data_IF_210984383540
#
_entry.id   IF_210984383540
#
_cell.length_a   1.000
_cell.length_b   1.000
_cell.length_c   1.000
_cell.angle_alpha   90.00
_cell.angle_beta   90.00
_cell.angle_gamma   90.00
#
_symmetry.space_group_name_H-M   'P 1'
#
loop_
_entity.id
_entity.type
_entity.pdbx_description
1 polymer ?
#
# COMPACT_ATOMS: atom_id res chain seq x y z
N UNK A 1 1.59 -102.50 -38.23
CA UNK A 1 2.39 -101.10 -37.11
C UNK A 1 2.79 -99.98 -38.06
N UNK A 2 2.09 -99.56 -38.59
CA UNK A 2 3.08 -98.33 -39.58
C UNK A 2 2.56 -96.99 -39.09
N UNK A 3 3.69 -96.12 -38.26
CA UNK A 3 3.07 -94.71 -37.58
C UNK A 3 3.52 -94.10 -38.96
N UNK A 4 2.65 -93.17 -39.55
CA UNK A 4 2.34 -92.19 -40.47
C UNK A 4 2.42 -90.96 -39.28
N UNK A 5 4.25 -90.28 -39.82
CA UNK A 5 4.63 -89.08 -39.49
C UNK A 5 3.31 -87.59 -39.92
N UNK A 6 2.78 -87.30 -39.38
CA UNK A 6 1.60 -86.11 -39.69
C UNK A 6 2.52 -84.78 -40.28
N UNK A 7 2.94 -84.45 -41.22
CA UNK A 7 3.81 -83.70 -41.43
C UNK A 7 3.29 -81.83 -40.84
N UNK A 8 4.11 -81.81 -40.11
CA UNK A 8 3.67 -80.34 -39.04
C UNK A 8 3.80 -78.84 -39.88
N UNK A 9 4.45 -79.03 -41.33
CA UNK A 9 4.94 -78.14 -42.19
C UNK A 9 4.23 -77.05 -42.68
N UNK A 10 2.67 -77.50 -42.47
CA UNK A 10 2.16 -76.13 -42.76
C UNK A 10 1.22 -75.58 -41.35
N UNK A 11 1.49 -75.92 -40.43
CA UNK A 11 1.21 -75.43 -38.89
C UNK A 11 1.87 -74.43 -38.62
N UNK A 12 3.46 -73.93 -39.22
CA UNK A 12 4.49 -72.87 -38.71
C UNK A 12 3.82 -71.59 -39.60
N UNK A 13 3.58 -72.05 -40.99
CA UNK A 13 3.23 -70.85 -41.11
C UNK A 13 2.12 -70.23 -41.32
N UNK A 14 0.78 -70.77 -40.88
CA UNK A 14 0.00 -69.77 -40.01
C UNK A 14 0.43 -69.08 -38.67
N UNK A 15 0.73 -69.85 -37.49
CA UNK A 15 1.13 -69.70 -36.27
C UNK A 15 2.00 -68.62 -36.68
N UNK A 16 3.14 -68.39 -37.71
CA UNK A 16 4.49 -67.41 -37.90
C UNK A 16 3.30 -66.30 -38.64
N UNK A 17 2.34 -66.42 -39.58
CA UNK A 17 1.25 -65.22 -39.71
C UNK A 17 0.70 -64.72 -38.47
N UNK A 18 -0.03 -65.60 -38.08
CA UNK A 18 -0.86 -65.47 -36.75
C UNK A 18 0.23 -63.74 -35.49
N UNK A 19 1.65 -64.69 -35.51
CA UNK A 19 2.40 -64.08 -34.75
C UNK A 19 2.66 -62.24 -35.24
N UNK A 20 2.72 -62.35 -36.74
CA UNK A 20 2.78 -61.15 -37.63
C UNK A 20 2.35 -60.34 -37.25
N UNK A 21 0.69 -60.92 -37.12
CA UNK A 21 -0.72 -60.09 -36.97
C UNK A 21 -0.74 -59.60 -35.66
N UNK A 22 -0.46 -59.93 -34.64
CA UNK A 22 -0.42 -59.62 -33.33
C UNK A 22 0.73 -58.40 -33.48
N UNK A 23 1.83 -58.56 -34.02
CA UNK A 23 3.07 -57.91 -33.66
C UNK A 23 2.67 -56.38 -34.61
N UNK A 24 1.95 -56.49 -35.73
CA UNK A 24 1.68 -55.63 -36.71
C UNK A 24 0.74 -54.44 -35.61
N UNK A 25 -0.62 -55.15 -34.97
CA UNK A 25 -1.51 -54.18 -34.16
C UNK A 25 -0.84 -53.94 -33.02
N UNK A 26 0.39 -54.29 -32.21
CA UNK A 26 1.29 -54.16 -31.16
C UNK A 26 2.12 -52.95 -31.31
N UNK A 27 2.39 -53.08 -33.08
CA UNK A 27 3.18 -51.65 -33.67
C UNK A 27 2.17 -50.45 -33.78
N UNK A 28 1.23 -51.07 -34.49
CA UNK A 28 0.02 -49.47 -35.04
C UNK A 28 0.01 -48.93 -33.14
N UNK A 29 -0.47 -50.08 -32.26
CA UNK A 29 -0.44 -49.36 -31.25
C UNK A 29 0.24 -48.50 -30.60
N UNK A 30 1.65 -49.02 -30.69
CA UNK A 30 2.59 -47.98 -30.00
C UNK A 30 2.71 -46.86 -30.86
N UNK A 31 2.88 -46.89 -32.15
CA UNK A 31 2.49 -46.00 -32.87
C UNK A 31 1.50 -44.88 -32.81
N UNK A 32 0.33 -44.73 -32.36
CA UNK A 32 -0.53 -44.22 -32.06
C UNK A 32 -0.10 -43.46 -30.56
N UNK A 33 0.04 -44.20 -29.56
CA UNK A 33 0.37 -43.53 -28.34
C UNK A 33 1.70 -42.72 -27.89
N UNK A 34 2.75 -42.52 -29.43
CA UNK A 34 3.99 -41.78 -29.83
C UNK A 34 3.40 -40.53 -30.21
N UNK A 35 2.25 -40.71 -31.13
CA UNK A 35 2.34 -39.37 -31.90
C UNK A 35 1.07 -38.74 -30.64
N UNK A 36 0.23 -39.51 -29.94
CA UNK A 36 -0.59 -38.97 -28.85
C UNK A 36 0.62 -37.91 -27.76
N UNK A 37 1.27 -38.78 -27.60
CA UNK A 37 2.34 -38.07 -26.27
C UNK A 37 3.05 -36.98 -26.51
N UNK A 38 2.95 -37.02 -27.79
CA UNK A 38 4.23 -36.11 -29.04
C UNK A 38 3.15 -34.92 -29.26
N UNK A 39 2.07 -34.80 -29.40
CA UNK A 39 0.72 -33.71 -29.49
C UNK A 39 0.02 -32.95 -27.83
N UNK A 40 0.54 -33.87 -27.29
CA UNK A 40 0.94 -34.20 -25.20
C UNK A 40 1.91 -33.01 -25.05
N UNK A 41 2.79 -33.71 -25.46
CA UNK A 41 4.52 -32.49 -25.08
C UNK A 41 4.27 -31.70 -26.00
N UNK A 42 3.24 -31.00 -27.02
CA UNK A 42 3.36 -29.85 -27.90
C UNK A 42 2.60 -28.91 -26.92
N UNK A 43 1.70 -29.85 -26.73
CA UNK A 43 0.52 -28.81 -26.20
C UNK A 43 0.94 -28.19 -24.42
N UNK A 44 1.23 -28.95 -24.26
CA UNK A 44 1.60 -28.38 -22.85
C UNK A 44 2.85 -27.33 -22.77
N UNK A 45 4.05 -27.84 -23.57
CA UNK A 45 5.01 -26.54 -23.21
C UNK A 45 4.34 -25.41 -24.61
N UNK A 46 3.35 -25.59 -25.59
CA UNK A 46 2.74 -24.10 -26.07
C UNK A 46 1.96 -23.61 -25.11
N UNK A 47 1.21 -24.27 -24.01
CA UNK A 47 0.74 -24.09 -22.77
C UNK A 47 1.81 -23.00 -21.65
N UNK A 48 2.82 -23.85 -21.36
CA UNK A 48 3.96 -23.60 -20.45
C UNK A 48 3.72 -22.05 -20.74
N UNK A 49 4.80 -21.57 -22.57
CA UNK A 49 5.00 -20.54 -22.67
C UNK A 49 3.58 -19.43 -22.38
N UNK A 50 2.64 -19.53 -23.24
CA UNK A 50 1.55 -18.71 -22.97
C UNK A 50 1.55 -18.34 -21.89
N UNK A 51 1.20 -19.67 -20.55
CA UNK A 51 1.45 -18.89 -19.66
C UNK A 51 2.13 -17.64 -18.81
N UNK A 52 3.71 -18.33 -19.41
CA UNK A 52 4.96 -17.50 -18.82
C UNK A 52 4.60 -16.12 -19.44
N UNK A 53 3.82 -15.78 -20.94
CA UNK A 53 3.76 -14.67 -21.68
C UNK A 53 2.65 -13.87 -20.87
N UNK A 54 1.38 -14.11 -20.48
CA UNK A 54 0.08 -14.14 -19.37
C UNK A 54 0.59 -13.56 -18.17
N UNK A 55 1.60 -13.88 -17.36
CA UNK A 55 2.49 -13.50 -16.41
C UNK A 55 3.27 -11.99 -16.46
N UNK A 56 3.90 -12.37 -17.71
CA UNK A 56 4.68 -10.77 -18.21
C UNK A 56 3.31 -9.99 -18.89
N UNK A 57 2.75 -10.23 -18.90
CA UNK A 57 1.16 -9.39 -18.90
C UNK A 57 0.64 -8.46 -18.13
N UNK A 58 0.82 -9.11 -16.95
CA UNK A 58 0.20 -8.85 -15.89
C UNK A 58 0.76 -7.67 -15.26
N UNK A 59 2.52 -8.67 -14.84
CA UNK A 59 3.60 -7.51 -15.05
C UNK A 59 3.79 -6.26 -15.11
N UNK A 60 3.55 -6.05 -16.42
CA UNK A 60 3.56 -4.85 -17.50
C UNK A 60 2.20 -3.74 -16.81
N UNK A 61 0.92 -4.74 -16.70
CA UNK A 61 0.23 -3.68 -16.31
C UNK A 61 0.53 -3.53 -15.08
N UNK A 62 0.60 -4.29 -13.88
CA UNK A 62 1.04 -3.44 -12.81
C UNK A 62 2.13 -2.15 -13.00
N UNK A 63 3.51 -2.39 -13.32
CA UNK A 63 4.14 -1.72 -13.72
C UNK A 63 3.56 -0.25 -14.07
N UNK A 64 2.59 -0.34 -15.47
CA UNK A 64 1.81 1.39 -15.72
C UNK A 64 0.77 1.42 -14.71
N UNK A 65 0.20 1.11 -14.00
CA UNK A 65 -1.11 1.07 -13.14
C UNK A 65 -0.02 1.94 -11.79
N UNK A 66 1.49 1.81 -11.18
CA UNK A 66 2.10 2.22 -10.30
C UNK A 66 2.94 3.34 -10.61
N UNK A 67 3.19 3.23 -12.30
CA UNK A 67 4.50 4.20 -12.40
C UNK A 67 4.06 5.08 -13.95
N UNK A 68 2.92 4.48 -14.26
CA UNK A 68 2.41 5.27 -15.71
C UNK A 68 1.80 6.32 -15.55
N UNK A 69 2.07 7.56 -14.65
CA UNK A 69 1.31 8.97 -14.19
C UNK A 69 1.19 9.54 -15.74
N UNK A 70 0.28 9.90 -17.12
CA UNK A 70 -0.16 10.30 -17.86
C UNK A 70 0.74 9.16 -18.65
N UNK A 71 1.41 8.49 -18.97
CA UNK A 71 2.40 7.79 -20.08
C UNK A 71 1.93 6.57 -20.36
N UNK A 72 0.41 6.23 -21.25
CA UNK A 72 0.08 5.00 -21.49
C UNK A 72 0.74 4.65 -22.80
N UNK A 73 1.86 4.28 -22.88
CA UNK A 73 2.71 4.45 -24.01
C UNK A 73 2.10 3.46 -25.15
N UNK A 74 1.79 3.03 -26.15
CA UNK A 74 1.45 1.66 -26.71
C UNK A 74 -0.09 0.71 -26.79
N UNK A 75 -0.78 1.83 -25.63
CA UNK A 75 -2.21 1.58 -24.91
C UNK A 75 -3.07 2.30 -26.31
N UNK A 76 -4.47 1.09 -26.30
CA UNK A 76 -5.75 1.89 -27.24
C UNK A 76 -6.82 2.02 -25.94
N UNK A 77 -7.45 3.21 -26.39
CA UNK A 77 -8.80 3.01 -24.99
C UNK A 77 -9.61 2.43 -25.80
N UNK A 78 -10.16 1.66 -25.42
CA UNK A 78 -11.32 0.91 -26.58
C UNK A 78 -12.81 0.74 -25.04
N UNK A 79 -13.75 1.49 -24.92
CA UNK A 79 -14.91 0.79 -24.64
C UNK A 79 -14.60 1.39 -23.17
N UNK A 80 -14.08 1.89 -22.74
CA UNK A 80 -13.44 2.54 -21.45
C UNK A 80 -12.70 1.49 -20.59
N UNK A 81 -12.08 0.46 -21.28
CA UNK A 81 -10.99 -0.55 -21.29
C UNK A 81 -9.68 0.19 -21.42
N UNK A 82 -8.38 0.40 -21.01
CA UNK A 82 -7.37 0.29 -21.64
C UNK A 82 -6.52 -1.01 -22.25
N UNK A 83 -6.55 -1.34 -23.62
CA UNK A 83 -5.95 -2.56 -23.94
C UNK A 83 -4.48 -2.30 -24.76
N UNK A 84 -3.45 -3.19 -24.31
CA UNK A 84 -1.97 -3.23 -25.00
C UNK A 84 -2.07 -4.70 -25.78
N UNK A 85 -1.54 -4.83 -27.39
CA UNK A 85 -0.84 -6.28 -27.70
C UNK A 85 0.54 -5.95 -27.96
N UNK A 86 1.19 -6.80 -27.66
CA UNK A 86 2.43 -6.95 -27.95
C UNK A 86 2.63 -8.23 -28.69
N UNK A 87 3.56 -7.92 -29.56
CA UNK A 87 4.02 -9.34 -30.13
C UNK A 87 5.80 -9.41 -30.37
N UNK A 88 6.15 -10.70 -29.64
CA UNK A 88 7.83 -11.07 -29.26
C UNK A 88 7.99 -11.51 -30.84
N UNK A 89 8.61 -11.92 -31.61
CA UNK A 89 8.86 -12.69 -32.87
C UNK A 89 9.91 -13.81 -32.32
N UNK A 90 9.48 -15.16 -32.46
CA UNK A 90 9.80 -16.34 -32.07
C UNK A 90 9.26 -16.75 -30.48
N UNK A 91 8.67 -16.03 -29.98
CA UNK A 91 8.40 -16.30 -28.46
C UNK A 91 6.97 -16.60 -28.56
N UNK A 92 5.91 -15.20 -28.95
CA UNK A 92 4.63 -15.39 -29.02
C UNK A 92 4.01 -13.87 -28.97
N UNK A 93 2.96 -14.06 -28.38
CA UNK A 93 2.12 -12.65 -28.28
C UNK A 93 1.16 -12.58 -26.82
N UNK A 94 1.26 -11.20 -26.28
CA UNK A 94 0.26 -11.33 -25.09
C UNK A 94 -0.61 -10.44 -25.55
N UNK A 95 -1.88 -10.39 -24.56
CA UNK A 95 -2.88 -9.06 -24.93
C UNK A 95 -3.11 -8.84 -23.40
N UNK A 96 -3.32 -7.29 -22.78
CA UNK A 96 -3.63 -6.71 -21.84
C UNK A 96 -4.87 -5.91 -21.53
N UNK A 97 -6.24 -6.52 -21.18
CA UNK A 97 -7.06 -5.42 -21.27
C UNK A 97 -7.38 -5.16 -19.68
N UNK A 98 -7.58 -3.91 -19.51
CA UNK A 98 -7.59 -2.96 -18.10
C UNK A 98 -8.97 -2.28 -18.34
N UNK A 99 -9.81 -2.68 -17.51
CA UNK A 99 -11.04 -1.76 -17.16
C UNK A 99 -11.06 -1.08 -15.74
N UNK A 100 -11.93 -0.17 -15.58
CA UNK A 100 -11.87 0.66 -14.37
C UNK A 100 -10.71 1.35 -14.08
N UNK A 101 -9.77 1.98 -14.81
CA UNK A 101 -8.29 2.26 -14.47
C UNK A 101 -8.40 3.42 -13.79
N UNK A 102 -9.39 3.91 -13.12
CA UNK A 102 -9.10 5.09 -12.26
C UNK A 102 -9.85 4.90 -11.42
N UNK A 103 -10.24 3.68 -11.01
CA UNK A 103 -11.13 3.27 -9.54
C UNK A 103 -10.00 2.67 -8.49
N UNK A 104 -10.41 2.36 -7.37
CA UNK A 104 -9.52 1.71 -6.42
C UNK A 104 -9.03 0.75 -6.67
N UNK A 105 -9.85 -0.35 -7.57
CA UNK A 105 -10.05 -1.76 -7.88
C UNK A 105 -9.91 -2.27 -9.50
N UNK A 106 -8.88 -1.53 -10.30
CA UNK A 106 -9.07 -1.74 -11.04
C UNK A 106 -8.51 -2.90 -12.30
N UNK A 107 -9.42 -4.00 -12.71
CA UNK A 107 -9.64 -5.10 -12.84
C UNK A 107 -8.63 -5.44 -14.69
N UNK A 108 -7.76 -6.55 -14.25
CA UNK A 108 -6.73 -6.69 -15.12
C UNK A 108 -7.35 -8.45 -15.81
N UNK A 109 -7.31 -8.20 -17.11
CA UNK A 109 -7.51 -9.10 -18.10
C UNK A 109 -5.65 -9.30 -18.46
N UNK A 110 -5.41 -10.56 -18.53
CA UNK A 110 -4.16 -10.74 -19.22
C UNK A 110 -4.25 -11.69 -20.10
N UNK A 111 -3.85 -12.11 -21.50
CA UNK A 111 -3.89 -13.48 -22.21
C UNK A 111 -2.35 -13.67 -23.29
N UNK A 112 -2.00 -14.57 -22.86
CA UNK A 112 -0.91 -15.19 -23.94
C UNK A 112 -1.44 -16.12 -24.74
N UNK A 113 -0.46 -16.22 -26.71
CA UNK A 113 -0.66 -16.31 -27.34
C UNK A 113 0.70 -17.32 -27.70
N UNK A 114 0.52 -18.42 -28.09
CA UNK A 114 1.83 -19.28 -28.70
C UNK A 114 1.09 -19.86 -29.81
N UNK A 115 1.70 -20.01 -31.27
CA UNK A 115 2.35 -19.38 -31.67
C UNK A 115 2.35 -17.63 -31.92
N UNK A 116 0.99 -17.19 -32.16
CA UNK A 116 0.20 -16.21 -32.37
C UNK A 116 -0.98 -15.97 -32.22
N UNK A 117 -1.80 -14.83 -32.08
CA UNK A 117 -2.96 -14.83 -31.49
C UNK A 117 -3.84 -14.81 -32.80
N UNK A 118 -3.56 -14.68 -34.11
CA UNK A 118 -4.48 -14.86 -35.28
C UNK A 118 -3.80 -16.24 -36.11
N UNK A 119 -2.79 -17.19 -34.94
CA UNK A 119 -2.68 -18.55 -35.20
C UNK A 119 -4.27 -19.46 -35.71
N UNK A 120 -4.08 -20.46 -36.03
CA UNK A 120 -5.37 -21.75 -36.60
C UNK A 120 -5.18 -22.73 -35.02
N UNK A 121 -4.01 -22.84 -34.83
CA UNK A 121 -3.59 -23.46 -33.46
C UNK A 121 -3.22 -22.90 -32.15
N UNK A 122 -3.65 -21.91 -31.94
CA UNK A 122 -2.75 -20.74 -30.70
C UNK A 122 -3.51 -21.55 -29.26
N UNK A 123 -2.36 -21.54 -28.87
CA UNK A 123 -2.56 -22.50 -27.21
C UNK A 123 -2.94 -20.98 -26.87
N UNK A 124 -3.51 -20.87 -25.82
CA UNK A 124 -4.14 -19.06 -25.40
C UNK A 124 -4.23 -20.03 -23.53
N UNK A 125 -3.53 -18.95 -22.72
CA UNK A 125 -3.66 -18.52 -21.75
C UNK A 125 -4.11 -17.59 -20.84
N UNK A 126 -5.04 -17.63 -20.30
CA UNK A 126 -5.80 -16.40 -19.52
C UNK A 126 -5.34 -15.94 -17.96
N UNK A 127 -5.45 -14.45 -17.36
CA UNK A 127 -5.13 -14.46 -16.03
C UNK A 127 -5.65 -13.30 -15.76
N UNK A 128 -6.61 -13.43 -14.98
CA UNK A 128 -7.52 -12.69 -14.37
C UNK A 128 -7.09 -11.94 -13.07
N UNK A 129 -6.73 -10.67 -13.06
CA UNK A 129 -6.18 -10.41 -11.42
C UNK A 129 -6.97 -8.26 -11.27
N UNK A 130 -7.43 -8.35 -9.91
CA UNK A 130 -7.81 -7.78 -9.39
C UNK A 130 -6.59 -6.72 -8.65
N UNK A 131 -6.09 -5.41 -9.14
CA UNK A 131 -5.24 -5.12 -8.26
C UNK A 131 -6.08 -4.03 -7.45
N UNK A 132 -5.46 -3.70 -6.13
CA UNK A 132 -5.99 -2.73 -5.29
C UNK A 132 -4.79 -1.52 -5.16
N UNK A 133 -4.82 -0.51 -5.29
CA UNK A 133 -4.16 0.69 -5.33
C UNK A 133 -4.00 0.65 -3.67
N UNK A 134 -2.48 0.75 -3.46
CA UNK A 134 -2.44 1.02 -1.93
C UNK A 134 -2.87 2.43 -1.51
N UNK A 135 -3.58 2.45 -1.34
CA UNK A 135 -4.11 4.40 -0.56
C UNK A 135 -3.14 4.52 0.04
N UNK A 136 -2.44 5.55 -0.21
CA UNK A 136 -1.77 6.44 0.62
C UNK A 136 -2.59 6.62 1.98
N UNK A 137 -1.90 6.14 3.24
CA UNK A 137 -3.01 5.97 4.96
C UNK A 137 -3.20 7.46 4.67
N UNK A 138 -2.00 8.49 4.61
CA UNK A 138 -2.15 9.98 4.58
C UNK A 138 -3.07 10.66 3.01
N UNK A 139 -4.56 10.16 2.83
CA UNK A 139 -5.38 10.76 1.63
C UNK A 139 -5.97 11.96 2.49
N UNK A 140 -6.47 12.14 4.13
CA UNK A 140 -6.97 13.18 4.60
C UNK A 140 -5.69 13.96 5.55
N UNK A 141 -6.35 15.32 5.31
CA UNK A 141 -5.80 16.43 6.66
C UNK A 141 -6.17 15.81 7.52
N UNK A 142 -7.43 15.65 8.18
CA UNK A 142 -7.67 14.74 9.56
C UNK A 142 -8.34 13.45 9.12
N UNK A 143 -8.50 12.73 9.56
CA UNK A 143 -9.19 11.28 10.13
C UNK A 143 -9.00 10.74 10.94
N UNK A 144 -10.67 10.22 11.25
CA UNK A 144 -11.35 9.56 12.72
C UNK A 144 -11.49 8.35 12.83
N UNK A 145 -10.98 7.31 13.29
CA UNK A 145 -11.57 5.91 12.99
C UNK A 145 -13.06 5.77 13.47
N UNK A 146 -13.68 6.61 14.56
CA UNK A 146 -14.92 6.78 15.16
C UNK A 146 -15.09 7.96 14.86
N UNK A 147 -14.70 8.92 15.20
CA UNK A 147 -15.16 10.48 15.11
C UNK A 147 -14.06 11.41 14.66
N UNK A 148 -14.47 12.76 14.33
CA UNK A 148 -13.50 13.55 14.41
C UNK A 148 -14.52 15.03 15.00
N UNK A 149 -13.75 15.95 15.98
CA UNK A 149 -14.21 16.91 16.50
C UNK A 149 -13.74 18.30 15.96
N UNK A 150 -14.11 18.95 14.99
CA UNK A 150 -12.93 20.09 14.78
C UNK A 150 -13.89 21.40 15.34
N UNK A 151 -13.21 21.87 16.60
CA UNK A 151 -13.50 22.61 17.15
C UNK A 151 -12.81 24.46 16.80
N UNK A 152 -13.12 25.18 17.66
CA UNK A 152 -12.37 26.58 17.55
C UNK A 152 -12.88 27.44 15.82
N UNK A 153 -11.29 27.41 15.24
CA UNK A 153 -11.10 27.90 14.09
C UNK A 153 -10.20 27.07 13.23
N UNK A 154 -11.22 25.57 12.75
CA UNK A 154 -9.96 24.77 12.47
C UNK A 154 -10.23 25.20 10.46
N UNK A 155 -8.58 24.89 9.78
CA UNK A 155 -8.26 25.29 8.25
C UNK A 155 -7.35 23.99 8.07
N UNK A 156 -8.06 23.86 6.69
CA UNK A 156 -7.32 22.70 6.18
C UNK A 156 -7.35 23.03 5.26
N UNK A 157 -5.58 22.72 4.46
CA UNK A 157 -5.42 23.12 3.25
C UNK A 157 -4.28 21.70 2.38
N UNK A 158 -4.01 22.02 1.51
CA UNK A 158 -2.78 21.09 0.98
C UNK A 158 -1.64 21.63 0.55
N UNK A 159 -0.96 20.53 0.62
CA UNK A 159 0.46 21.20 0.29
C UNK A 159 1.69 20.21 -0.83
N UNK A 160 2.35 20.95 -1.32
CA UNK A 160 3.47 19.96 -1.85
C UNK A 160 4.62 19.71 -1.65
N UNK A 161 5.26 19.21 -0.95
CA UNK A 161 6.60 18.69 0.21
C UNK A 161 7.80 18.73 -1.04
N UNK A 162 7.22 18.68 -2.17
CA UNK A 162 8.58 18.31 -3.08
C UNK A 162 8.95 20.07 -3.75
N UNK A 163 7.85 20.49 -3.52
CA UNK A 163 8.53 22.31 -4.19
C UNK A 163 8.84 22.89 -2.74
N UNK A 164 9.71 22.43 -1.67
CA UNK A 164 10.03 22.57 -0.60
C UNK A 164 9.41 22.73 0.97
N UNK A 165 9.48 24.03 1.80
CA UNK A 165 8.75 24.31 3.32
C UNK A 165 7.27 24.35 2.87
N UNK A 166 6.49 24.23 3.96
CA UNK A 166 5.17 24.81 3.49
C UNK A 166 4.99 26.23 3.98
N UNK A 167 4.28 26.83 3.19
CA UNK A 167 4.19 28.18 2.86
C UNK A 167 5.45 29.08 1.89
N UNK A 168 5.99 28.06 1.36
CA UNK A 168 6.83 28.83 -0.19
C UNK A 168 6.43 28.82 -1.15
N UNK A 169 6.43 29.68 -2.12
CA UNK A 169 5.84 30.38 -3.44
C UNK A 169 4.79 29.44 -4.55
N UNK A 170 3.17 29.05 -3.92
CA UNK A 170 2.82 28.36 -4.87
C UNK A 170 3.11 27.05 -4.53
N UNK A 171 3.40 26.47 -3.44
CA UNK A 171 3.30 25.05 -3.02
C UNK A 171 2.22 24.80 -1.95
N UNK A 172 1.33 25.43 -1.72
CA UNK A 172 0.09 25.04 -1.46
C UNK A 172 -1.49 25.16 -2.34
N UNK A 173 -2.05 24.22 -2.10
CA UNK A 173 -3.22 24.39 -3.14
C UNK A 173 -4.50 23.99 -1.69
N UNK A 174 -5.70 24.21 -2.30
CA UNK A 174 -7.16 23.89 -1.78
C UNK A 174 -7.44 22.74 -1.16
N UNK A 175 -6.41 21.46 -1.53
CA UNK A 175 -7.53 19.87 -1.58
C UNK A 175 -7.32 19.44 0.17
N UNK A 176 -7.50 20.47 0.77
CA UNK A 176 -7.53 19.55 2.71
C UNK A 176 -8.44 18.90 3.27
N UNK A 177 -8.70 18.02 2.58
CA UNK A 177 -9.99 16.45 2.79
C UNK A 177 -9.79 16.54 4.97
N UNK A 178 -11.28 16.08 4.67
CA UNK A 178 -11.66 15.70 6.35
C UNK A 178 -12.21 14.53 6.30
N UNK A 179 -11.92 13.57 6.96
CA UNK A 179 -12.83 12.11 7.14
C UNK A 179 -12.95 11.69 8.60
N UNK A 180 -14.07 10.63 8.41
CA UNK A 180 -14.37 9.71 9.75
C UNK A 180 -15.17 8.20 8.60
N UNK A 181 -14.32 7.27 9.77
CA UNK A 181 -15.60 6.40 9.53
C UNK A 181 -16.78 6.41 10.01
N UNK A 182 -17.32 7.35 11.17
CA UNK A 182 -18.39 7.61 11.65
C UNK A 182 -18.57 9.08 11.68
N UNK A 183 -18.82 9.86 12.59
CA UNK A 183 -19.37 11.42 12.96
C UNK A 183 -18.24 12.17 12.70
N UNK A 184 -18.63 13.55 12.00
CA UNK A 184 -17.80 14.33 11.81
C UNK A 184 -18.44 15.73 12.67
N UNK A 185 -17.77 16.32 13.86
CA UNK A 185 -18.54 17.76 14.43
C UNK A 185 -18.01 18.59 14.51
N UNK A 186 -18.30 20.09 13.79
CA UNK A 186 -17.90 21.31 14.11
C UNK A 186 -18.79 21.95 15.40
N UNK A 187 -17.73 22.55 16.34
CA UNK A 187 -18.78 23.60 17.17
C UNK A 187 -18.12 25.03 17.06
N UNK A 188 -16.90 25.19 15.96
CA UNK A 188 -16.63 26.56 15.44
C UNK A 188 -17.36 27.54 14.99
N UNK A 189 -17.48 28.42 15.14
CA UNK A 189 -18.25 29.80 14.04
C UNK A 189 -17.59 30.08 12.89
N UNK A 190 -16.25 29.94 12.56
CA UNK A 190 -15.79 30.40 11.56
C UNK A 190 -14.28 28.90 11.62
N UNK A 191 -14.81 28.19 10.94
CA UNK A 191 -14.13 26.76 10.52
C UNK A 191 -13.68 27.20 9.07
N UNK A 192 -12.70 26.63 7.91
CA UNK A 192 -12.62 26.10 6.69
C UNK A 192 -11.98 24.92 6.06
N UNK A 193 -12.82 23.83 5.50
CA UNK A 193 -12.18 23.40 5.08
C UNK A 193 -11.97 23.36 3.60
N UNK A 194 -10.96 23.43 3.25
CA UNK A 194 -10.58 23.29 1.50
C UNK A 194 -10.92 22.48 0.36
N UNK A 195 -11.17 21.50 0.99
CA UNK A 195 -11.49 19.94 0.32
C UNK A 195 -12.71 19.54 0.74
N UNK A 196 -12.71 18.15 0.37
CA UNK A 196 -13.45 17.39 0.67
C UNK A 196 -14.30 16.53 1.84
N UNK A 197 -14.99 16.08 2.38
CA UNK A 197 -15.53 15.79 3.73
C UNK A 197 -16.85 14.25 3.64
N UNK A 198 -16.09 13.30 4.46
CA UNK A 198 -16.40 12.41 4.00
C UNK A 198 -16.65 11.76 5.73
N UNK A 199 -18.01 11.39 5.72
CA UNK A 199 -18.29 10.48 6.77
C UNK A 199 -18.75 8.81 6.84
N UNK A 200 -18.72 7.93 8.05
CA UNK A 200 -19.29 6.63 7.87
C UNK A 200 -20.84 6.73 6.58
N UNK A 201 -21.08 5.42 6.59
CA UNK A 201 -22.62 5.41 6.07
C UNK A 201 -23.87 5.90 6.68
N UNK A 202 -23.44 5.76 8.05
CA UNK A 202 -24.56 6.46 9.33
C UNK A 202 -23.76 7.63 9.69
N UNK A 203 -22.88 8.14 9.37
CA UNK A 203 -22.16 9.25 10.14
C UNK A 203 -23.00 10.35 10.45
N UNK A 204 -22.88 11.24 11.09
CA UNK A 204 -23.76 12.10 11.09
C UNK A 204 -22.25 13.60 10.58
N UNK A 205 -23.10 14.69 10.02
CA UNK A 205 -22.04 15.59 9.69
C UNK A 205 -23.08 16.90 10.02
N UNK A 206 -22.10 18.05 11.00
CA UNK A 206 -23.20 19.10 11.69
C UNK A 206 -23.67 20.25 11.23
N UNK A 207 -22.65 20.48 10.51
CA UNK A 207 -22.36 21.78 9.91
C UNK A 207 -21.77 21.79 8.47
N UNK A 208 -22.43 22.11 7.14
CA UNK A 208 -21.92 22.21 6.11
C UNK A 208 -21.51 23.56 5.08
N UNK A 209 -21.86 24.67 5.92
CA UNK A 209 -21.34 26.36 5.12
C UNK A 209 -19.85 26.39 4.88
N UNK A 210 -18.79 25.77 5.32
CA UNK A 210 -17.58 26.14 4.61
C UNK A 210 -16.77 24.93 4.33
N UNK A 211 -17.35 23.89 3.85
CA UNK A 211 -16.62 22.99 3.02
C UNK A 211 -16.89 23.24 2.01
N UNK A 212 -15.96 23.14 0.74
CA UNK A 212 -15.77 23.80 -0.27
C UNK A 212 -15.74 22.27 -1.29
N UNK A 213 -15.14 21.49 -1.08
CA UNK A 213 -15.30 20.11 -1.49
C UNK A 213 -17.00 19.70 -1.75
N UNK A 214 -16.57 18.55 -1.81
CA UNK A 214 -17.87 17.25 -1.28
C UNK A 214 -18.47 16.56 -0.13
N UNK A 215 -19.53 16.94 0.41
CA UNK A 215 -19.62 16.38 1.48
C UNK A 215 -20.66 14.97 0.83
N UNK A 216 -19.73 13.54 1.44
CA UNK A 216 -20.19 12.36 0.99
C UNK A 216 -19.96 11.45 2.59
N UNK A 217 -21.04 10.27 2.41
CA UNK A 217 -21.60 9.62 3.70
C UNK A 217 -20.78 7.89 3.31
N UNK A 218 -19.75 7.55 2.48
CA UNK A 218 -19.49 6.31 2.15
C UNK A 218 -18.21 5.88 2.52
N UNK A 219 -17.32 6.75 3.75
CA UNK A 219 -16.27 6.49 3.82
C UNK A 219 -16.10 5.10 4.95
N UNK A 220 -15.22 4.19 4.47
CA UNK A 220 -14.76 2.80 5.38
C UNK A 220 -13.73 2.67 5.02
N UNK A 221 -12.36 3.00 5.54
CA UNK A 221 -11.22 3.26 5.82
C UNK A 221 -10.75 2.19 6.47
N UNK A 222 -9.96 1.41 6.36
CA UNK A 222 -8.90 0.45 7.17
C UNK A 222 -7.66 1.21 7.58
N UNK A 223 -7.84 0.80 9.19
CA UNK A 223 -6.55 1.91 9.44
C UNK A 223 -5.92 0.66 10.12
N UNK A 224 -5.22 0.18 9.77
CA UNK A 224 -4.07 -0.83 10.61
C UNK A 224 -3.54 -0.31 11.74
N UNK A 225 -3.18 -1.03 12.80
CA UNK A 225 -2.48 -0.79 13.87
C UNK A 225 -1.11 -0.36 13.54
N UNK A 226 -0.28 0.79 14.09
CA UNK A 226 1.34 0.69 13.37
C UNK A 226 2.12 -0.50 14.13
N UNK A 227 2.70 -0.91 13.52
CA UNK A 227 4.11 -2.32 13.73
C UNK A 227 5.26 -1.44 14.14
N UNK A 228 5.61 -1.55 15.31
CA UNK A 228 6.89 -1.41 15.84
C UNK A 228 8.10 -1.69 15.29
N UNK A 229 8.99 -1.23 14.35
CA UNK A 229 9.88 -2.65 13.64
C UNK A 229 10.63 -2.99 14.78
N UNK A 230 11.33 -4.36 14.16
CA UNK A 230 11.89 -5.33 15.03
C UNK A 230 13.28 -5.04 15.28
N UNK A 231 13.92 -4.28 14.84
CA UNK A 231 15.64 -3.65 15.29
C UNK A 231 14.98 -2.52 16.68
N UNK A 232 13.85 -1.93 16.78
CA UNK A 232 13.59 -1.37 17.98
C UNK A 232 12.97 -1.85 19.33
N UNK A 233 12.76 -2.75 18.97
CA UNK A 233 12.06 -3.73 20.02
C UNK A 233 13.40 -4.43 20.84
N UNK A 234 14.51 -4.69 20.62
CA UNK A 234 15.47 -5.73 20.17
C UNK A 234 16.62 -4.76 21.09
N UNK A 235 16.06 -3.52 21.12
CA UNK A 235 16.90 -2.09 22.14
C UNK A 235 16.91 -2.56 23.52
N UNK A 236 18.58 -1.90 24.44
CA UNK A 236 18.49 -2.08 25.46
C UNK A 236 17.45 -0.23 25.46
N UNK A 237 16.37 -0.90 26.74
CA UNK A 237 15.73 0.35 27.23
C UNK A 237 16.58 1.36 28.02
N UNK A 238 16.64 2.35 27.11
CA UNK A 238 17.28 3.68 27.86
C UNK A 238 16.18 4.11 29.24
N UNK A 239 16.72 5.32 29.88
CA UNK A 239 15.83 5.93 30.98
C UNK A 239 15.20 7.25 30.53
N UNK A 240 14.49 7.45 31.55
CA UNK A 240 13.50 8.96 30.50
C UNK A 240 14.29 10.17 30.44
N UNK A 241 14.87 10.96 29.24
CA UNK A 241 15.35 11.82 29.33
C UNK A 241 14.83 13.10 29.83
N UNK A 242 15.22 13.59 30.36
CA UNK A 242 15.15 14.99 31.58
C UNK A 242 15.66 15.81 31.32
N UNK A 243 16.86 15.99 30.11
CA UNK A 243 17.64 17.13 30.68
C UNK A 243 17.86 17.24 28.64
N UNK A 244 18.69 18.78 28.82
CA UNK A 244 19.42 19.51 27.34
C UNK A 244 19.99 18.28 26.75
N UNK A 245 19.84 17.71 25.53
CA UNK A 245 20.60 16.43 24.64
C UNK A 245 20.51 16.45 23.88
N UNK A 246 21.52 16.28 22.85
CA UNK A 246 21.54 16.06 21.91
C UNK A 246 21.38 14.37 20.87
N UNK A 247 20.41 13.79 20.42
CA UNK A 247 20.29 12.66 19.51
C UNK A 247 21.13 12.47 18.12
N UNK A 248 22.47 11.74 17.72
CA UNK A 248 22.72 11.45 16.34
C UNK A 248 21.37 10.63 15.71
N UNK A 249 21.96 10.77 14.45
CA UNK A 249 21.06 9.87 13.32
C UNK A 249 21.39 8.27 14.16
N UNK A 250 19.95 7.61 14.06
CA UNK A 250 20.40 6.06 14.62
C UNK A 250 19.09 5.96 15.46
N UNK A 251 18.73 4.82 15.64
CA UNK A 251 17.76 3.81 16.60
C UNK A 251 18.05 3.79 18.02
N UNK A 252 16.94 4.27 18.73
CA UNK A 252 16.90 4.26 20.19
C UNK A 252 15.65 4.06 20.68
N UNK A 253 15.94 3.52 22.21
CA UNK A 253 14.53 2.97 22.60
C UNK A 253 15.09 3.61 24.51
N UNK A 254 13.80 4.19 24.77
CA UNK A 254 13.76 4.96 25.99
C UNK A 254 12.18 4.87 27.01
N UNK A 255 12.12 5.20 28.13
CA UNK A 255 11.24 4.89 28.63
C UNK A 255 10.37 6.10 28.48
N UNK A 256 11.07 6.88 28.05
CA UNK A 256 10.20 8.43 27.87
C UNK A 256 11.23 9.50 27.82
N UNK A 257 10.15 10.66 27.06
CA UNK A 257 11.01 12.22 27.15
C UNK A 257 10.13 13.27 27.98
N UNK A 258 10.46 13.96 29.50
CA UNK A 258 10.08 14.52 30.39
C UNK A 258 10.48 15.97 30.17
N UNK A 259 10.58 16.98 29.49
CA UNK A 259 11.34 18.17 28.77
C UNK A 259 10.46 19.50 30.19
N UNK A 260 11.28 19.78 31.29
CA UNK A 260 10.55 20.56 32.17
C UNK A 260 11.18 22.09 32.07
N UNK A 261 11.10 23.44 32.10
CA UNK A 261 11.54 24.64 32.16
C UNK A 261 12.15 25.07 31.07
N UNK A 262 13.32 24.86 30.84
CA UNK A 262 14.34 25.13 29.22
C UNK A 262 14.86 24.09 28.69
N UNK A 263 15.02 22.98 28.95
CA UNK A 263 15.64 21.72 28.33
C UNK A 263 14.90 21.48 27.19
N UNK A 264 16.26 21.33 26.28
CA UNK A 264 15.76 21.10 25.00
C UNK A 264 16.77 19.46 24.33
N UNK A 265 15.74 18.96 23.75
CA UNK A 265 16.04 17.62 22.95
C UNK A 265 16.07 18.03 21.19
N UNK A 266 17.57 17.97 21.13
CA UNK A 266 17.66 18.14 19.83
C UNK A 266 18.28 16.98 19.23
N UNK A 267 17.17 16.35 17.89
CA UNK A 267 17.20 15.06 17.03
C UNK A 267 17.76 15.56 15.85
N UNK A 268 19.46 15.06 15.48
CA UNK A 268 19.63 15.19 14.14
C UNK A 268 19.36 13.96 13.46
N UNK A 269 18.02 13.55 12.20
CA UNK A 269 17.47 12.59 11.72
C UNK A 269 18.90 11.98 10.39
N UNK A 270 18.77 10.55 10.38
CA UNK A 270 17.45 10.16 10.19
C UNK A 270 17.55 9.48 11.88
N UNK A 271 16.23 9.63 12.64
CA UNK A 271 16.32 8.65 13.74
C UNK A 271 14.65 7.89 13.97
N UNK A 272 14.97 7.20 14.49
CA UNK A 272 13.52 6.04 14.71
C UNK A 272 13.79 5.90 16.45
N UNK A 273 12.62 6.72 17.12
CA UNK A 273 12.91 6.51 18.46
C UNK A 273 11.26 5.84 19.40
N UNK A 274 11.72 4.78 19.97
CA UNK A 274 10.56 3.90 20.57
C UNK A 274 10.50 4.18 22.18
N UNK A 275 9.57 4.54 22.81
CA UNK A 275 9.15 5.00 23.51
C UNK A 275 8.42 3.94 24.42
N UNK A 276 8.85 3.40 25.49
CA UNK A 276 7.67 2.47 26.13
C UNK A 276 7.13 2.89 27.70
N UNK A 277 7.40 3.98 27.91
CA UNK A 277 6.77 4.29 29.73
C UNK A 277 5.34 4.98 29.49
N UNK A 278 4.67 4.55 30.18
CA UNK A 278 2.94 5.09 30.54
C UNK A 278 2.89 6.43 30.16
N UNK A 279 3.52 7.09 30.48
CA UNK A 279 3.75 8.92 29.62
C UNK A 279 5.17 9.03 28.64
N UNK A 280 4.53 8.28 27.65
CA UNK A 280 5.87 8.41 27.27
C UNK A 280 6.68 9.57 26.14
N UNK A 281 5.90 10.80 26.24
CA UNK A 281 6.67 12.24 26.08
C UNK A 281 5.34 13.45 27.09
N UNK A 282 6.34 14.19 27.81
CA UNK A 282 5.98 15.30 28.71
C UNK A 282 6.55 16.26 28.44
N UNK A 283 6.34 17.71 28.16
CA UNK A 283 6.65 18.53 27.73
C UNK A 283 6.02 19.85 28.13
N UNK A 284 6.17 20.51 29.04
CA UNK A 284 6.22 21.41 30.24
C UNK A 284 7.00 23.20 29.84
N UNK A 285 6.50 24.01 30.32
CA UNK A 285 6.87 25.56 30.19
C UNK A 285 7.47 25.58 28.83
N UNK A 286 8.75 25.89 29.11
CA UNK A 286 9.83 25.95 27.58
C UNK A 286 10.30 24.85 27.53
N UNK A 287 10.08 23.68 27.74
CA UNK A 287 10.79 22.41 26.75
C UNK A 287 10.27 21.78 25.83
N UNK A 288 10.97 21.67 24.92
CA UNK A 288 10.79 21.45 23.29
C UNK A 288 11.77 20.34 23.41
N UNK A 289 11.18 19.50 22.35
CA UNK A 289 11.53 18.84 20.88
C UNK A 289 11.98 19.68 19.48
N UNK A 290 13.41 19.56 19.65
CA UNK A 290 13.73 20.57 18.35
C UNK A 290 14.64 19.53 16.92
N UNK A 291 13.98 19.15 15.92
CA UNK A 291 14.28 18.76 14.88
C UNK A 291 15.09 19.62 13.83
N UNK A 292 16.47 19.41 13.76
CA UNK A 292 16.90 20.28 12.65
C UNK A 292 17.47 20.06 11.46
N UNK A 293 17.53 20.74 10.35
CA UNK A 293 17.44 20.88 9.21
C UNK A 293 18.71 19.58 8.62
N UNK A 294 18.30 19.13 7.70
CA UNK A 294 18.91 18.36 6.43
C UNK A 294 19.13 16.90 6.74
N UNK A 295 18.68 15.93 7.68
CA UNK A 295 19.28 14.83 8.02
C UNK A 295 18.09 14.00 8.19
N UNK A 296 17.29 13.42 7.25
CA UNK A 296 16.01 11.92 7.28
C UNK A 296 14.75 12.83 7.97
N UNK A 297 13.94 11.21 8.01
CA UNK A 297 12.89 11.55 8.63
C UNK A 297 13.23 10.99 10.19
N UNK A 298 12.59 11.54 10.87
CA UNK A 298 12.48 11.16 13.00
C UNK A 298 11.42 10.68 12.99
N UNK A 299 11.42 9.35 13.60
CA UNK A 299 9.84 8.72 13.61
C UNK A 299 9.96 8.43 14.87
N UNK A 300 8.48 8.48 15.87
CA UNK A 300 8.57 8.21 17.16
C UNK A 300 7.37 7.18 17.13
N UNK A 301 7.92 5.87 17.84
CA UNK A 301 6.78 4.62 18.37
C UNK A 301 6.31 4.69 19.06
N UNK A 302 5.71 5.17 20.33
CA UNK A 302 5.57 5.67 21.44
C UNK A 302 3.98 4.50 22.21
N UNK A 303 4.18 4.05 23.22
CA UNK A 303 2.90 2.83 23.65
C UNK A 303 2.57 3.51 24.54
N UNK A 304 2.61 4.67 25.21
CA UNK A 304 2.18 5.57 26.18
C UNK A 304 1.93 6.79 25.93
N UNK A 305 0.89 7.52 26.73
CA UNK A 305 0.29 8.83 26.40
C UNK A 305 1.70 10.10 26.41
N UNK A 306 1.02 11.16 25.03
CA UNK A 306 1.57 12.12 25.13
C UNK A 306 0.65 13.37 25.71
N UNK A 307 1.69 13.78 26.53
CA UNK A 307 1.39 15.05 26.90
C UNK A 307 2.53 16.29 26.75
N UNK A 308 1.79 17.10 25.53
CA UNK A 308 2.87 18.87 24.88
C UNK A 308 1.98 19.82 25.89
N UNK A 309 2.56 20.65 26.79
CA UNK A 309 2.26 22.39 26.79
C UNK A 309 3.11 22.94 26.82
N UNK A 310 3.17 24.62 26.38
CA UNK A 310 3.99 25.00 26.25
C UNK A 310 4.43 25.28 24.74
N UNK A 311 6.15 25.09 24.74
CA UNK A 311 6.37 25.41 23.35
C UNK A 311 6.67 23.97 22.43
N UNK A 312 6.69 22.77 22.78
CA UNK A 312 6.27 21.69 22.66
C UNK A 312 7.50 20.93 21.21
N UNK A 313 6.77 20.61 20.62
CA UNK A 313 8.11 20.32 19.48
C UNK A 313 7.91 21.36 18.22
N UNK A 314 9.19 21.48 17.83
CA UNK A 314 9.70 22.25 16.86
C UNK A 314 10.59 21.60 15.47
N UNK A 315 9.66 21.53 14.80
CA UNK A 315 10.11 21.21 13.53
C UNK A 315 10.72 22.28 12.69
N UNK A 316 12.14 22.65 12.59
CA UNK A 316 12.55 23.50 11.87
C UNK A 316 12.97 23.46 10.57
N UNK A 317 12.30 21.97 10.32
CA UNK A 317 12.78 21.89 8.41
C UNK A 317 11.23 22.16 8.02
N UNK A 318 10.29 22.88 8.60
CA UNK A 318 8.89 22.93 8.27
C UNK A 318 8.18 21.64 7.04
N UNK A 319 8.97 21.02 7.29
CA UNK A 319 8.37 19.63 6.32
C UNK A 319 7.77 18.67 6.81
N UNK A 320 6.86 18.31 7.18
CA UNK A 320 6.01 17.03 7.72
C UNK A 320 6.09 16.01 7.42
N UNK A 321 6.78 15.31 6.39
CA UNK A 321 7.42 14.25 5.78
C UNK A 321 8.52 14.09 7.33
N UNK A 322 9.54 15.04 7.48
CA UNK A 322 10.42 14.66 8.59
C UNK A 322 10.18 14.41 10.07
N UNK A 323 9.00 14.58 9.93
CA UNK A 323 8.46 14.18 11.72
C UNK A 323 6.94 13.18 11.37
N UNK A 324 7.51 11.99 12.07
CA UNK A 324 5.78 10.52 12.02
C UNK A 324 6.44 10.47 13.58
N UNK A 325 5.27 10.55 13.90
CA UNK A 325 4.22 10.13 15.45
C UNK A 325 3.80 9.25 15.03
N UNK A 326 3.87 7.41 15.73
CA UNK A 326 3.10 6.39 15.74
C UNK A 326 2.97 6.50 17.25
N UNK A 327 1.20 6.19 17.36
CA UNK A 327 0.84 5.98 18.22
C UNK A 327 0.75 3.84 18.49
N UNK A 328 1.21 3.45 19.01
CA UNK A 328 1.23 2.28 19.84
C UNK A 328 0.48 1.73 20.76
N UNK A 329 -0.02 2.33 21.30
CA UNK A 329 -0.42 2.40 23.39
C UNK A 329 -2.12 1.35 22.91
N UNK A 330 -2.81 1.03 21.55
CA UNK A 330 -3.97 0.55 22.02
C UNK A 330 -5.01 2.07 22.16
N UNK A 331 -6.33 1.97 22.61
CA UNK A 331 -7.42 2.31 22.56
C UNK A 331 -7.92 3.26 23.76
N UNK A 332 -6.40 2.52 25.00
CA UNK A 332 -6.73 3.69 26.31
C UNK A 332 -5.87 4.97 26.22
N UNK A 333 -4.78 4.82 24.74
CA UNK A 333 -3.47 5.91 24.88
C UNK A 333 -4.11 7.50 24.56
N UNK A 334 -3.36 8.21 25.30
CA UNK A 334 -3.88 9.66 24.68
C UNK A 334 -2.93 10.37 24.29
N UNK A 335 -3.03 11.21 22.85
CA UNK A 335 -2.18 12.19 22.37
C UNK A 335 -2.83 13.11 22.62
N UNK A 336 -2.25 13.90 24.14
CA UNK A 336 -2.78 15.54 23.72
C UNK A 336 -1.82 16.37 23.44
N UNK A 337 -1.74 17.30 22.38
CA UNK A 337 -0.79 18.21 21.60
C UNK A 337 -1.59 19.37 21.78
N UNK A 338 -0.79 20.42 23.12
CA UNK A 338 -1.47 21.86 23.15
C UNK A 338 -0.15 22.88 23.30
N UNK A 339 -0.33 24.21 23.03
CA UNK A 339 0.80 25.43 23.32
C UNK A 339 0.96 26.28 22.30
N UNK A 340 1.46 26.89 21.97
CA UNK A 340 1.15 28.16 21.20
C UNK A 340 2.38 28.00 19.79
N UNK A 341 2.83 26.60 19.69
CA UNK A 341 3.90 26.59 18.62
C UNK A 341 2.93 26.02 17.54
N UNK A 342 3.17 25.94 16.36
CA UNK A 342 3.28 24.93 15.09
C UNK A 342 3.98 23.84 15.04
N UNK A 343 2.99 22.35 14.83
CA UNK A 343 3.38 21.12 15.04
C UNK A 343 3.33 21.07 13.41
N UNK A 344 4.91 20.73 12.55
CA UNK A 344 4.85 20.25 11.25
C UNK A 344 5.47 18.49 11.44
N UNK A 345 4.11 18.00 11.01
CA UNK A 345 4.52 16.45 11.11
C UNK A 345 2.96 15.90 11.34
N UNK A 346 3.60 14.53 11.05
CA UNK A 346 2.61 13.58 10.92
C UNK A 346 1.84 12.77 12.12
N UNK A 347 0.65 12.75 12.59
CA UNK A 347 0.44 12.10 13.66
C UNK A 347 -0.43 10.62 13.11
N UNK A 348 0.13 9.38 13.69
CA UNK A 348 -0.72 8.09 13.38
C UNK A 348 -1.18 7.22 14.07
N UNK A 349 -2.19 7.31 14.87
CA UNK A 349 -2.26 6.70 16.18
C UNK A 349 -3.77 6.10 16.17
N UNK A 350 -4.34 5.08 15.22
CA UNK A 350 -5.71 5.07 14.77
C UNK A 350 -6.35 4.54 16.02
N UNK A 351 -6.40 3.83 17.30
CA UNK A 351 -6.48 3.24 18.47
C UNK A 351 -6.32 4.48 19.13
N UNK A 352 -6.08 5.63 19.35
CA UNK A 352 -5.20 6.45 20.52
C UNK A 352 -6.68 7.35 20.36
N UNK A 353 -6.79 8.12 21.46
CA UNK A 353 -7.96 9.24 21.26
C UNK A 353 -6.45 10.85 21.14
N UNK A 354 -6.50 11.51 20.36
CA UNK A 354 -5.61 12.90 19.66
C UNK A 354 -6.77 13.96 20.16
N UNK A 355 -6.18 14.67 21.21
CA UNK A 355 -6.81 16.20 21.57
C UNK A 355 -5.65 17.11 20.49
N UNK A 356 -5.70 18.05 19.90
CA UNK A 356 -5.06 18.94 19.54
C UNK A 356 -5.61 20.62 20.40
N UNK A 357 -4.89 21.10 20.67
CA UNK A 357 -5.82 22.62 21.31
C UNK A 357 -4.80 23.78 21.50
N UNK A 358 -5.19 24.47 20.57
CA UNK A 358 -4.41 26.03 20.74
C UNK A 358 -2.85 26.06 19.42
N UNK A 359 -2.72 24.80 19.04
CA UNK A 359 -1.76 24.87 18.36
C UNK A 359 -1.99 24.24 16.28
N UNK A 360 -1.04 25.11 15.84
CA UNK A 360 -1.45 25.04 14.34
C UNK A 360 -0.54 24.57 13.97
N UNK A 361 -1.15 23.27 13.19
CA UNK A 361 -0.95 21.58 12.90
C UNK A 361 -0.82 22.09 11.35
N UNK A 362 0.56 21.49 10.98
CA UNK A 362 0.89 21.66 9.48
C UNK A 362 1.04 20.25 9.21
N UNK A 363 0.38 19.50 8.58
CA UNK A 363 0.59 17.90 8.20
C UNK A 363 -0.70 17.39 8.68
N UNK A 364 -0.62 15.68 9.13
CA UNK A 364 -1.94 15.10 8.78
C UNK A 364 -1.59 14.62 10.11
N UNK A 365 -3.20 14.09 10.53
CA UNK A 365 -3.46 13.33 11.64
C UNK A 365 -4.59 12.63 11.13
N UNK A 366 -4.62 11.37 12.35
CA UNK A 366 -5.25 9.81 11.96
C UNK A 366 -5.30 8.90 13.46
N UNK A 367 -6.43 9.49 14.20
CA UNK A 367 -7.04 8.96 15.25
C UNK A 367 -8.63 7.97 15.12
N UNK A 368 -8.59 8.21 16.73
CA UNK A 368 -9.53 7.28 16.94
C UNK A 368 -10.71 7.78 16.99
#
# INVERSE_FOLDING_TARGET
MICVRANKRGFVLIISYFIIVILTMLVVSFLSSVIADNLIAYRHHGSVRAFWLAQSAVERAISELNYGAGKWIGWQDEAGAKIMKVSWPGFGEFSIRITNVDSDNPFIVAQGFFPAEDSYNAIVRGIEAVAGRERNIFSYAAFGKSRVDLGGNPFTDSYNSLKGPYNEAGNKDYNGDVGSNGDIYFSGSSYYIGGDASTGCDGVFSDSDRVFGQITHSNDEDLPAPAVPAELVSLAVGQTIKQTQTLMPGNYKFKGIDLTGQNVLTIIGPANIYLTGQLSIDLTGQGKILITEDSGPVRFYVDGDISISGQGVANDTKSPPNLLIFGTGGSNQKISIGGSGSLYGAIYAPDALINLEGVGTVGVVFGS
#
